data_IF_599480172564
#
_entry.id   IF_599480172564
#
_cell.length_a   1.000
_cell.length_b   1.000
_cell.length_c   1.000
_cell.angle_alpha   90.00
_cell.angle_beta   90.00
_cell.angle_gamma   90.00
#
_symmetry.space_group_name_H-M   'P 1'
#
loop_
_entity.id
_entity.type
_entity.pdbx_description
1 polymer ?
#
# COMPACT_ATOMS: atom_id res chain seq x y z
N UNK A 1 -3.01 26.58 -69.45
CA UNK A 1 -1.54 25.60 -69.96
C UNK A 1 -1.28 25.14 -68.94
N UNK A 2 -0.88 24.01 -68.32
CA UNK A 2 -0.26 22.74 -68.68
C UNK A 2 0.02 21.68 -68.12
N UNK A 3 -1.27 20.64 -67.79
CA UNK A 3 -1.06 19.50 -67.41
C UNK A 3 0.28 18.94 -67.18
N UNK A 4 0.43 18.54 -66.07
CA UNK A 4 0.76 16.77 -65.90
C UNK A 4 0.68 16.14 -64.77
N UNK A 5 -0.56 14.73 -65.43
CA UNK A 5 -0.24 13.55 -64.25
C UNK A 5 1.24 12.78 -64.43
N UNK A 6 0.97 12.10 -63.63
CA UNK A 6 2.20 11.25 -63.75
C UNK A 6 1.45 9.79 -62.34
N UNK A 7 0.95 8.51 -63.47
CA UNK A 7 0.59 7.76 -62.59
C UNK A 7 1.95 6.92 -62.22
N UNK A 8 1.94 6.25 -61.44
CA UNK A 8 2.96 5.32 -60.81
C UNK A 8 2.48 3.87 -59.65
N UNK A 9 2.05 3.11 -60.54
CA UNK A 9 1.67 1.63 -60.76
C UNK A 9 2.19 0.97 -59.68
N UNK A 10 1.17 -0.01 -58.83
CA UNK A 10 1.77 -1.06 -57.73
C UNK A 10 2.96 -2.18 -58.14
N UNK A 11 3.44 -2.30 -56.67
CA UNK A 11 3.80 -3.32 -57.11
C UNK A 11 3.46 -4.29 -55.47
N UNK A 12 2.77 -5.50 -55.79
CA UNK A 12 2.15 -6.47 -54.37
C UNK A 12 3.67 -7.56 -54.15
N UNK A 13 3.82 -7.46 -52.36
CA UNK A 13 4.86 -8.46 -52.43
C UNK A 13 4.43 -9.76 -52.49
N UNK A 14 5.39 -10.57 -52.21
CA UNK A 14 5.16 -12.38 -52.95
C UNK A 14 5.01 -12.85 -51.43
N UNK A 15 3.86 -13.87 -51.41
CA UNK A 15 3.61 -14.92 -51.35
C UNK A 15 4.55 -15.97 -50.42
N UNK A 16 4.39 -16.29 -48.99
CA UNK A 16 4.32 -17.51 -48.95
C UNK A 16 6.02 -18.11 -48.63
N UNK A 17 6.18 -18.52 -47.05
CA UNK A 17 6.85 -19.93 -46.84
C UNK A 17 5.86 -20.10 -45.70
N UNK A 18 5.05 -21.20 -45.63
CA UNK A 18 4.42 -22.05 -44.80
C UNK A 18 6.04 -22.66 -43.55
N UNK A 19 6.03 -22.23 -42.91
CA UNK A 19 6.58 -23.29 -41.74
C UNK A 19 5.77 -24.21 -40.97
N UNK A 20 6.43 -25.57 -41.13
CA UNK A 20 6.24 -26.72 -40.47
C UNK A 20 5.64 -26.32 -38.81
N UNK A 21 4.81 -26.98 -38.21
CA UNK A 21 4.74 -27.12 -36.81
C UNK A 21 5.27 -28.22 -35.99
N UNK A 22 6.04 -27.00 -34.90
CA UNK A 22 6.42 -27.91 -34.03
C UNK A 22 5.47 -28.56 -32.78
N UNK A 23 4.86 -29.32 -32.82
CA UNK A 23 3.83 -29.95 -32.17
C UNK A 23 4.61 -29.95 -30.93
N UNK A 24 4.91 -28.82 -29.77
CA UNK A 24 5.73 -29.56 -28.27
C UNK A 24 4.36 -30.23 -27.77
N UNK A 25 4.62 -31.54 -27.39
CA UNK A 25 3.46 -32.47 -26.76
C UNK A 25 4.07 -32.12 -25.10
N UNK A 26 3.62 -31.28 -24.14
CA UNK A 26 3.74 -31.24 -23.67
C UNK A 26 3.40 -32.40 -22.30
N UNK A 27 4.25 -33.59 -22.06
CA UNK A 27 4.01 -34.54 -20.90
C UNK A 27 3.87 -34.38 -19.54
N UNK A 28 2.80 -34.18 -19.52
CA UNK A 28 2.33 -33.67 -17.67
C UNK A 28 2.91 -34.95 -17.32
N UNK A 29 3.90 -35.00 -16.60
CA UNK A 29 4.59 -35.58 -15.14
C UNK A 29 3.94 -35.17 -14.13
N UNK A 30 2.35 -36.11 -14.23
CA UNK A 30 1.69 -36.14 -12.68
C UNK A 30 2.32 -37.40 -12.43
N UNK A 31 3.15 -37.42 -11.24
CA UNK A 31 3.68 -38.46 -10.50
C UNK A 31 3.90 -38.04 -9.02
N UNK A 32 3.24 -38.66 -7.94
CA UNK A 32 3.75 -38.39 -6.72
C UNK A 32 5.05 -38.08 -6.06
N UNK A 33 4.22 -37.06 -5.50
CA UNK A 33 4.96 -36.16 -4.23
C UNK A 33 4.09 -36.25 -2.81
N UNK A 34 3.09 -36.76 -2.72
CA UNK A 34 2.15 -36.83 -1.80
C UNK A 34 1.90 -37.74 -1.10
N UNK A 35 2.91 -38.03 -0.32
CA UNK A 35 2.99 -39.59 0.30
C UNK A 35 4.00 -39.34 1.39
N UNK A 36 5.10 -38.38 1.78
CA UNK A 36 6.02 -38.56 2.93
C UNK A 36 6.01 -37.26 3.52
N UNK A 37 4.76 -36.63 3.96
CA UNK A 37 4.74 -34.90 4.65
C UNK A 37 4.10 -35.36 5.88
N UNK A 38 3.52 -36.50 6.24
CA UNK A 38 1.97 -36.18 6.87
C UNK A 38 2.42 -37.54 8.37
N UNK A 39 3.34 -37.77 8.17
CA UNK A 39 4.41 -39.29 9.16
C UNK A 39 5.28 -38.42 10.55
N UNK A 40 5.39 -37.18 10.36
CA UNK A 40 6.37 -36.83 11.29
C UNK A 40 5.49 -35.48 12.56
N UNK A 41 4.11 -35.14 12.25
CA UNK A 41 3.79 -34.30 13.42
C UNK A 41 3.04 -35.46 14.54
N UNK A 42 3.25 -36.42 14.42
CA UNK A 42 2.13 -37.47 15.46
C UNK A 42 3.43 -37.50 16.77
N UNK A 43 4.80 -37.52 16.62
CA UNK A 43 5.35 -38.32 17.81
C UNK A 43 6.09 -37.22 19.07
N UNK A 44 6.09 -35.69 18.92
CA UNK A 44 5.94 -35.24 20.02
C UNK A 44 4.95 -34.59 20.82
N UNK A 45 4.54 -35.54 20.73
CA UNK A 45 2.72 -35.17 21.84
C UNK A 45 2.88 -36.02 22.71
N UNK A 46 3.50 -36.70 23.21
CA UNK A 46 3.40 -37.67 23.90
C UNK A 46 4.70 -37.86 25.37
N UNK A 47 5.53 -36.82 25.74
CA UNK A 47 6.25 -36.21 26.44
C UNK A 47 5.81 -35.07 27.27
N UNK A 48 5.10 -34.76 27.72
CA UNK A 48 4.65 -33.86 28.33
C UNK A 48 3.85 -34.14 29.78
N UNK A 49 3.89 -35.16 30.58
CA UNK A 49 2.84 -35.38 31.73
C UNK A 49 3.88 -36.49 32.35
N UNK A 50 5.17 -35.99 33.15
CA UNK A 50 5.70 -36.35 34.71
C UNK A 50 6.53 -35.80 34.79
N UNK A 51 6.82 -35.20 35.71
CA UNK A 51 7.62 -33.84 36.57
C UNK A 51 6.82 -32.59 37.44
N UNK A 52 6.48 -33.73 38.66
CA UNK A 52 5.92 -32.40 39.75
C UNK A 52 7.34 -32.72 40.37
N UNK A 53 7.89 -30.73 40.64
CA UNK A 53 8.27 -30.55 42.04
C UNK A 53 8.22 -28.88 41.96
N UNK A 54 7.34 -28.41 42.93
CA UNK A 54 7.63 -26.82 43.29
C UNK A 54 8.76 -25.48 43.57
N UNK A 55 8.38 -24.65 43.06
CA UNK A 55 9.12 -23.50 43.68
C UNK A 55 7.86 -22.56 43.48
N UNK A 56 7.55 -21.88 44.39
CA UNK A 56 7.40 -20.29 44.80
C UNK A 56 7.94 -19.29 44.00
N UNK A 57 7.29 -18.03 43.00
CA UNK A 57 7.42 -17.17 43.31
C UNK A 57 6.29 -16.35 42.77
N UNK A 58 6.23 -15.14 43.01
CA UNK A 58 5.47 -13.96 42.18
C UNK A 58 4.23 -14.07 41.09
N UNK A 59 3.20 -14.05 41.40
CA UNK A 59 1.99 -13.17 40.47
C UNK A 59 2.42 -11.86 39.77
N UNK A 60 2.90 -11.65 39.67
CA UNK A 60 3.11 -10.06 38.84
C UNK A 60 1.69 -10.50 37.67
N UNK A 61 0.59 -9.74 37.86
CA UNK A 61 -0.22 -10.00 36.65
C UNK A 61 -0.05 -9.59 35.46
N UNK A 62 0.52 -10.31 34.26
CA UNK A 62 0.38 -9.85 33.00
C UNK A 62 -0.70 -9.50 32.84
N UNK A 63 -1.56 -8.27 32.71
CA UNK A 63 -2.45 -7.99 31.84
C UNK A 63 -2.59 -8.30 30.49
N UNK A 64 -3.60 -9.32 29.78
CA UNK A 64 -3.68 -9.74 28.67
C UNK A 64 -3.63 -8.41 27.66
N UNK A 65 -2.68 -7.63 26.96
CA UNK A 65 -2.81 -6.84 26.12
C UNK A 65 -3.88 -7.36 25.05
N UNK A 66 -5.41 -6.92 24.91
CA UNK A 66 -6.12 -7.27 24.10
C UNK A 66 -5.28 -6.46 23.19
N UNK A 67 -4.51 -6.90 21.86
CA UNK A 67 -4.00 -6.13 20.81
C UNK A 67 -5.31 -6.21 19.77
N UNK A 68 -6.25 -4.94 20.30
CA UNK A 68 -6.53 -4.30 18.89
C UNK A 68 -5.53 -3.94 18.01
N UNK A 69 -6.03 -4.35 16.92
CA UNK A 69 -5.41 -3.70 15.87
C UNK A 69 -5.06 -2.85 15.50
N UNK A 70 -4.46 -1.41 16.10
CA UNK A 70 -4.10 -0.34 15.46
C UNK A 70 -3.01 -0.44 16.15
N UNK A 71 -2.49 -0.79 14.14
CA UNK A 71 -1.07 -0.33 14.29
C UNK A 71 -0.49 1.02 13.97
N UNK A 72 -0.21 1.16 15.52
CA UNK A 72 0.96 2.20 15.61
C UNK A 72 2.29 2.06 14.99
N UNK A 73 1.47 3.20 14.10
CA UNK A 73 2.70 3.51 13.27
C UNK A 73 3.60 4.49 14.07
N UNK A 74 5.17 4.29 14.04
CA UNK A 74 6.17 4.63 15.10
C UNK A 74 6.18 6.26 14.43
N UNK A 75 6.22 7.06 15.72
CA UNK A 75 6.33 8.43 15.25
C UNK A 75 7.84 8.73 14.92
N UNK A 76 7.91 9.89 14.05
CA UNK A 76 9.50 9.90 13.44
C UNK A 76 9.54 11.34 14.25
N UNK A 77 9.90 11.93 15.18
CA UNK A 77 9.69 13.42 14.96
C UNK A 77 10.83 14.39 14.22
N UNK A 78 10.48 15.32 13.67
CA UNK A 78 11.27 15.99 12.70
C UNK A 78 11.80 17.21 12.86
N UNK A 79 12.01 17.69 13.97
CA UNK A 79 12.57 18.76 15.01
C UNK A 79 13.45 19.67 14.31
N UNK A 80 14.50 18.36 14.07
CA UNK A 80 15.90 18.65 13.88
C UNK A 80 16.11 18.76 12.54
N UNK A 81 15.38 18.05 11.31
CA UNK A 81 15.29 18.51 9.95
C UNK A 81 15.02 20.46 9.60
N UNK A 82 15.84 20.55 8.51
CA UNK A 82 16.57 22.02 8.16
C UNK A 82 14.89 22.36 7.80
N UNK A 83 14.11 22.03 7.15
CA UNK A 83 12.58 22.29 6.24
C UNK A 83 11.81 21.93 7.28
N UNK A 84 10.91 22.17 8.08
CA UNK A 84 9.74 21.45 8.66
C UNK A 84 8.58 21.03 7.74
N UNK A 85 8.08 19.72 7.18
CA UNK A 85 7.08 19.73 6.03
C UNK A 85 6.26 20.03 6.87
N UNK A 86 4.96 20.14 5.81
CA UNK A 86 3.43 20.69 6.33
C UNK A 86 2.46 20.14 5.43
N UNK A 87 1.23 19.90 5.53
CA UNK A 87 0.04 19.37 4.31
C UNK A 87 -0.67 20.37 5.03
N UNK A 88 -1.89 20.35 4.22
CA UNK A 88 -2.90 20.86 4.04
C UNK A 88 -4.02 19.97 2.71
N UNK A 89 -4.93 20.11 2.84
CA UNK A 89 -5.90 19.22 2.07
C UNK A 89 -6.99 20.21 1.90
N UNK A 90 -7.80 19.84 0.78
CA UNK A 90 -9.30 20.20 0.45
C UNK A 90 -10.41 19.19 -0.07
N UNK A 91 -11.05 19.10 -0.05
CA UNK A 91 -12.28 18.19 -0.58
C UNK A 91 -13.37 18.41 -1.21
N UNK A 92 -13.12 17.86 -2.50
CA UNK A 92 -14.81 18.40 -3.66
C UNK A 92 -15.52 17.34 -4.07
N UNK A 93 -16.24 17.22 -3.65
CA UNK A 93 -17.89 16.62 -5.10
C UNK A 93 -17.15 16.42 -6.08
N UNK A 94 -16.72 15.35 -6.68
CA UNK A 94 -16.98 15.25 -8.21
C UNK A 94 -17.96 14.42 -8.94
N UNK A 95 -18.20 15.37 -10.17
CA UNK A 95 -19.22 15.41 -10.79
C UNK A 95 -19.84 14.35 -11.56
N UNK A 96 -18.84 13.14 -11.53
CA UNK A 96 -18.95 12.07 -12.48
C UNK A 96 -19.61 11.03 -11.26
N UNK A 97 -19.24 11.17 -9.95
CA UNK A 97 -18.46 10.47 -9.31
C UNK A 97 -17.43 10.10 -7.57
N UNK A 98 -18.38 10.42 -6.71
CA UNK A 98 -17.43 10.50 -5.49
C UNK A 98 -16.41 11.64 -5.15
N UNK A 99 -15.52 11.89 -4.72
CA UNK A 99 -14.83 13.08 -3.95
C UNK A 99 -13.51 12.94 -4.28
N UNK A 100 -12.75 14.09 -4.80
CA UNK A 100 -11.50 14.50 -5.33
C UNK A 100 -10.93 15.18 -4.32
N UNK A 101 -9.83 14.69 -3.16
CA UNK A 101 -8.93 15.27 -2.09
C UNK A 101 -7.73 15.70 -2.74
N UNK A 102 -7.51 17.01 -2.82
CA UNK A 102 -6.45 17.63 -2.55
C UNK A 102 -5.55 18.17 -1.92
N UNK A 103 -4.24 18.05 -1.93
CA UNK A 103 -3.32 17.70 -1.19
C UNK A 103 -2.38 18.64 -1.35
N UNK A 104 -2.09 19.79 -0.40
CA UNK A 104 -0.98 20.77 -0.78
C UNK A 104 0.10 20.57 0.42
N UNK A 105 1.36 20.56 0.06
CA UNK A 105 2.33 20.30 0.80
C UNK A 105 3.69 21.36 0.20
N UNK A 106 4.08 21.65 1.82
CA UNK A 106 5.32 22.15 1.95
C UNK A 106 6.87 21.93 2.33
N UNK A 107 7.99 21.48 1.89
CA UNK A 107 9.23 20.92 2.40
C UNK A 107 8.92 19.74 2.09
N UNK A 108 8.19 19.04 1.45
CA UNK A 108 7.95 17.58 0.88
C UNK A 108 7.76 17.18 -0.56
N UNK A 109 8.08 16.26 -0.84
CA UNK A 109 8.39 15.48 -1.93
C UNK A 109 7.72 14.27 -1.82
N UNK A 110 6.98 13.82 -2.46
CA UNK A 110 6.02 12.96 -2.74
C UNK A 110 6.85 11.81 -3.82
N UNK A 111 7.69 10.15 -2.94
CA UNK A 111 8.51 9.47 -3.32
C UNK A 111 8.40 8.26 -3.05
N UNK A 112 7.10 7.38 -4.73
CA UNK A 112 7.02 6.57 -4.41
C UNK A 112 8.04 5.28 -4.63
N UNK A 113 8.90 6.16 -5.43
CA UNK A 113 10.31 4.83 -5.64
C UNK A 113 11.10 4.37 -5.01
N UNK A 114 11.11 5.17 -3.62
CA UNK A 114 11.59 4.96 -2.10
C UNK A 114 10.76 4.61 -1.14
N UNK A 115 9.75 4.31 -1.23
CA UNK A 115 8.56 3.87 0.00
C UNK A 115 9.55 1.83 0.07
N UNK A 116 9.26 2.00 1.53
CA UNK A 116 10.15 0.79 2.52
C UNK A 116 11.23 1.25 2.09
N UNK A 117 12.28 2.06 1.66
CA UNK A 117 13.17 1.98 1.82
C UNK A 117 13.94 2.91 2.72
N UNK A 118 14.90 3.67 3.13
CA UNK A 118 15.61 4.63 3.93
C UNK A 118 15.04 6.09 3.73
N UNK A 119 14.51 6.48 4.44
CA UNK A 119 14.04 7.64 5.34
C UNK A 119 15.28 8.67 4.67
N UNK A 120 14.64 9.40 3.87
CA UNK A 120 15.43 10.98 3.43
C UNK A 120 14.49 12.15 3.94
N UNK A 121 15.45 13.07 4.62
CA UNK A 121 14.74 14.18 4.74
C UNK A 121 13.39 14.70 3.84
N UNK A 122 12.41 15.48 4.09
CA UNK A 122 11.45 15.69 3.52
C UNK A 122 10.86 15.32 1.67
N UNK A 123 10.98 13.48 2.35
CA UNK A 123 10.81 13.06 1.56
C UNK A 123 9.82 11.48 1.94
N UNK A 124 8.69 11.03 1.28
CA UNK A 124 8.11 10.16 1.68
C UNK A 124 6.31 9.75 1.17
N UNK A 125 5.26 10.14 1.70
CA UNK A 125 3.79 9.78 1.39
C UNK A 125 3.31 9.82 2.10
N UNK A 126 2.23 10.28 1.79
CA UNK A 126 1.07 10.35 2.78
C UNK A 126 0.09 9.01 2.75
N UNK A 127 -0.72 9.13 4.38
CA UNK A 127 -1.85 8.11 4.61
C UNK A 127 -3.18 8.99 4.39
N UNK A 128 -3.96 8.31 3.99
CA UNK A 128 -5.47 8.94 3.98
C UNK A 128 -6.39 7.99 4.94
N UNK A 129 -6.91 8.77 5.57
CA UNK A 129 -7.76 7.78 6.21
C UNK A 129 -9.46 8.18 6.07
N UNK A 130 -10.85 7.52 6.05
CA UNK A 130 -11.92 7.71 6.17
C UNK A 130 -12.75 6.82 7.95
N UNK A 131 -12.86 8.08 8.41
CA UNK A 131 -13.57 7.91 9.80
C UNK A 131 -12.41 7.27 10.63
N UNK A 132 -11.25 7.01 10.71
CA UNK A 132 -10.17 6.93 11.30
C UNK A 132 -9.43 5.12 10.68
N UNK A 133 -10.14 4.57 9.78
CA UNK A 133 -9.59 3.64 9.01
C UNK A 133 -9.22 3.73 7.71
N UNK A 134 -8.05 2.95 7.87
CA UNK A 134 -6.82 3.67 6.35
C UNK A 134 -7.62 3.05 4.88
N UNK A 135 -7.40 3.98 4.31
CA UNK A 135 -8.46 4.10 3.03
C UNK A 135 -6.94 3.56 1.93
N UNK A 136 -5.56 4.70 2.26
CA UNK A 136 -4.39 3.75 0.98
C UNK A 136 -3.51 4.89 1.40
N UNK A 137 -2.61 5.08 0.38
CA UNK A 137 -1.01 5.78 0.86
C UNK A 137 -1.43 6.95 -0.69
N UNK A 138 -1.24 7.71 -0.89
CA UNK A 138 -0.93 8.96 -1.69
C UNK A 138 0.42 9.43 -1.95
N UNK A 139 0.74 9.77 -3.34
CA UNK A 139 1.63 9.73 -3.92
C UNK A 139 1.69 10.58 -4.86
N UNK A 140 1.34 11.80 -4.61
CA UNK A 140 0.61 13.40 -4.92
C UNK A 140 -0.05 13.99 -4.76
N UNK A 141 -0.23 15.37 -5.44
CA UNK A 141 -1.23 15.85 -5.28
C UNK A 141 -2.98 15.90 -4.91
N UNK A 142 -3.14 14.62 -5.52
CA UNK A 142 -4.55 14.41 -5.94
C UNK A 142 -5.21 13.09 -5.71
N UNK A 143 -6.41 12.60 -5.19
CA UNK A 143 -6.72 11.71 -4.71
C UNK A 143 -8.34 11.61 -5.14
N UNK A 144 -8.21 10.39 -5.48
CA UNK A 144 -9.98 9.59 -5.93
C UNK A 144 -10.60 8.89 -4.85
N UNK A 145 -11.19 9.61 -3.83
CA UNK A 145 -12.71 8.69 -3.02
C UNK A 145 -13.66 8.35 -3.56
N UNK A 146 -14.11 7.36 -4.25
CA UNK A 146 -15.02 6.49 -4.88
C UNK A 146 -16.63 6.91 -4.08
N UNK A 147 -16.12 6.41 -2.96
CA UNK A 147 -17.34 6.18 -2.35
C UNK A 147 -17.47 6.69 -0.71
N UNK A 148 -18.31 7.69 0.13
CA UNK A 148 -17.78 7.64 1.42
C UNK A 148 -19.53 7.02 1.88
N UNK A 149 -19.50 6.88 3.28
CA UNK A 149 -20.64 6.40 4.12
C UNK A 149 -21.67 7.74 4.35
N UNK A 150 -22.76 7.55 3.92
CA UNK A 150 -23.93 8.39 3.98
C UNK A 150 -23.81 9.15 5.44
N UNK A 151 -24.02 10.45 6.02
CA UNK A 151 -23.67 10.85 7.50
C UNK A 151 -22.50 12.02 7.20
N UNK A 152 -22.01 11.85 8.39
CA UNK A 152 -20.98 13.14 8.55
C UNK A 152 -19.66 11.94 8.33
N UNK A 153 -18.63 12.32 7.84
CA UNK A 153 -16.98 11.68 7.48
C UNK A 153 -15.50 12.19 8.17
N UNK A 154 -14.98 11.71 8.85
CA UNK A 154 -13.85 12.68 8.69
C UNK A 154 -12.57 12.01 8.22
N UNK A 155 -12.03 13.09 6.80
CA UNK A 155 -11.12 12.60 6.14
C UNK A 155 -9.83 12.99 7.14
N UNK A 156 -9.08 12.24 7.23
CA UNK A 156 -7.63 12.42 7.90
C UNK A 156 -6.37 12.15 6.75
N UNK A 157 -5.55 13.01 6.73
CA UNK A 157 -4.43 12.74 5.88
C UNK A 157 -3.46 13.19 6.53
N UNK A 158 -1.64 12.17 7.01
CA UNK A 158 -0.80 12.31 7.56
C UNK A 158 0.42 12.25 6.50
N UNK A 159 1.60 13.01 6.40
CA UNK A 159 2.64 12.64 5.79
C UNK A 159 3.50 11.50 6.75
N UNK A 160 4.38 10.92 5.90
CA UNK A 160 4.72 9.49 6.46
C UNK A 160 6.23 9.39 5.91
N UNK A 161 7.53 9.26 6.59
CA UNK A 161 8.69 9.03 5.65
C UNK A 161 8.43 7.73 5.13
N UNK A 162 9.82 7.52 4.24
CA UNK A 162 9.56 6.34 3.37
C UNK A 162 9.57 4.70 3.97
N UNK A 163 10.09 4.34 5.39
CA UNK A 163 9.43 3.57 5.91
C UNK A 163 8.70 3.54 6.91
N UNK A 164 7.22 4.16 6.14
CA UNK A 164 6.30 3.92 6.87
C UNK A 164 5.83 5.03 8.41
N UNK A 165 6.79 5.23 8.62
CA UNK A 165 7.00 6.52 10.55
C UNK A 165 6.13 7.32 9.79
N UNK A 166 5.04 7.26 11.09
CA UNK A 166 4.30 9.27 10.69
C UNK A 166 5.53 10.16 11.44
N UNK A 167 5.20 11.11 10.58
CA UNK A 167 5.79 12.12 10.74
C UNK A 167 5.33 13.48 11.60
N UNK A 168 5.79 13.69 12.58
CA UNK A 168 5.42 14.48 13.51
C UNK A 168 6.63 15.49 14.08
N UNK A 169 5.90 16.90 15.04
CA UNK A 169 6.61 18.52 14.78
C UNK A 169 6.16 18.48 16.36
N UNK A 170 7.14 18.92 17.08
CA UNK A 170 6.39 19.04 18.35
C UNK A 170 5.64 18.02 18.88
N UNK A 171 5.91 16.50 18.69
CA UNK A 171 5.61 15.63 19.73
C UNK A 171 3.79 15.26 18.78
N UNK A 172 3.86 16.18 17.76
CA UNK A 172 2.06 16.32 17.11
C UNK A 172 2.47 15.67 15.82
N UNK A 173 1.38 14.92 15.26
CA UNK A 173 1.38 14.38 13.53
C UNK A 173 1.38 15.56 12.51
N UNK A 174 2.14 15.57 11.65
CA UNK A 174 1.92 16.28 10.63
C UNK A 174 1.04 15.76 9.88
N UNK A 175 -0.31 15.91 10.21
CA UNK A 175 -1.76 15.71 9.14
C UNK A 175 -2.74 16.74 9.38
N UNK A 176 -3.70 16.79 8.07
CA UNK A 176 -4.83 17.67 8.13
C UNK A 176 -6.58 16.96 8.31
N UNK A 177 -7.23 17.17 9.15
CA UNK A 177 -8.30 16.36 9.15
C UNK A 177 -9.23 17.44 8.54
N UNK A 178 -10.42 16.75 7.96
CA UNK A 178 -11.66 18.07 6.90
C UNK A 178 -12.76 16.95 7.93
N UNK A 179 -14.12 17.43 7.47
CA UNK A 179 -15.65 16.62 7.92
C UNK A 179 -16.24 16.75 6.13
N UNK A 180 -16.60 15.65 6.09
CA UNK A 180 -17.42 16.06 4.98
C UNK A 180 -18.65 14.92 5.02
N UNK A 181 -19.98 15.88 5.08
CA UNK A 181 -21.07 15.44 5.29
C UNK A 181 -21.68 15.09 3.77
N UNK A 182 -22.31 13.72 3.67
CA UNK A 182 -22.90 13.08 2.54
C UNK A 182 -24.30 12.71 2.67
N UNK A 183 -25.35 13.19 2.01
CA UNK A 183 -26.38 13.44 2.50
C UNK A 183 -27.26 11.95 1.67
#
# INVERSE_FOLDING_TARGET
MTERSETNSGTEPPSSHAGRGANLIVTFVTGAVIGAMTFWIASDFWQMTAGNDSAKTNMKADMAETETGAHSHEMMAVDGWALIPTITSSIQKDPVGGWNLHLQTSNFTFDAASAGLANVEGHGHAHIYVNGEKLGRIYGDWFHIGKLPTGENVISVSLNANDHSALAHNGELLEHKQIVTVE
#
